data_IF_265895215829
#
_entry.id   IF_265895215829
#
_cell.length_a   1.000
_cell.length_b   1.000
_cell.length_c   1.000
_cell.angle_alpha   90.00
_cell.angle_beta   90.00
_cell.angle_gamma   90.00
#
_symmetry.space_group_name_H-M   'P 1'
#
loop_
_entity.id
_entity.type
_entity.pdbx_description
1 polymer ?
#
# COMPACT_ATOMS: atom_id res chain seq x y z
N UNK A 1 -41.34 29.18 -15.39
CA UNK A 1 -40.63 29.92 -14.71
C UNK A 1 -40.95 29.74 -12.83
N UNK A 2 -40.23 29.10 -12.14
CA UNK A 2 -40.36 28.81 -10.65
C UNK A 2 -38.99 28.81 -10.46
N UNK A 3 -38.83 29.82 -9.20
CA UNK A 3 -37.19 30.25 -8.56
C UNK A 3 -36.59 29.22 -7.49
N UNK A 4 -36.06 29.70 -7.53
CA UNK A 4 -34.67 29.32 -6.40
C UNK A 4 -34.76 29.44 -4.52
N UNK A 5 -34.41 28.28 -3.99
CA UNK A 5 -34.92 28.58 -2.63
C UNK A 5 -33.27 28.73 -2.65
N UNK A 6 -32.75 29.75 -1.93
CA UNK A 6 -31.65 29.57 -0.71
C UNK A 6 -32.01 29.83 0.41
N UNK A 7 -30.93 29.87 1.16
CA UNK A 7 -30.90 30.15 3.05
C UNK A 7 -31.41 31.41 3.45
N UNK A 8 -31.71 31.36 4.83
CA UNK A 8 -31.55 31.71 5.68
C UNK A 8 -32.61 31.89 6.88
N UNK A 9 -32.79 30.99 7.96
CA UNK A 9 -33.04 31.39 9.46
C UNK A 9 -32.52 29.76 9.79
N UNK A 10 -32.66 29.90 11.61
CA UNK A 10 -32.84 30.89 12.53
C UNK A 10 -31.91 30.54 13.56
N UNK A 11 -31.45 32.14 14.76
CA UNK A 11 -30.52 32.06 15.61
C UNK A 11 -31.26 32.86 16.52
N UNK A 12 -30.77 32.42 18.35
CA UNK A 12 -30.69 33.54 19.24
C UNK A 12 -32.48 32.73 19.90
N UNK A 13 -32.48 32.56 21.07
CA UNK A 13 -31.94 33.22 22.07
C UNK A 13 -32.44 32.25 23.80
N UNK A 14 -31.39 32.18 24.74
CA UNK A 14 -31.09 32.61 26.12
C UNK A 14 -31.85 32.50 27.05
N UNK A 15 -32.23 32.16 28.00
CA UNK A 15 -31.33 32.39 29.82
C UNK A 15 -31.15 31.36 30.40
N UNK A 16 -30.60 31.05 31.80
CA UNK A 16 -29.24 31.95 31.96
C UNK A 16 -29.15 31.59 33.51
N UNK A 17 -28.15 31.94 34.21
CA UNK A 17 -27.83 31.14 35.98
C UNK A 17 -26.34 31.18 36.57
N UNK A 18 -26.49 31.95 37.81
CA UNK A 18 -25.13 32.33 37.89
C UNK A 18 -24.73 31.58 39.19
N UNK A 19 -23.04 31.75 39.29
CA UNK A 19 -22.77 30.93 40.20
C UNK A 19 -21.20 30.55 40.95
N UNK A 20 -20.38 31.73 41.47
CA UNK A 20 -19.44 32.40 41.85
C UNK A 20 -17.91 30.81 41.72
N UNK A 21 -16.90 31.71 41.40
CA UNK A 21 -15.26 31.10 41.38
C UNK A 21 -14.68 30.42 43.08
N UNK A 22 -14.22 29.65 42.46
CA UNK A 22 -12.58 29.52 43.56
C UNK A 22 -11.35 28.82 42.44
N UNK A 23 -10.58 29.19 43.20
CA UNK A 23 -8.60 28.87 42.49
C UNK A 23 -8.25 27.25 42.23
N UNK A 24 -7.34 27.50 41.69
CA UNK A 24 -6.66 26.51 40.75
C UNK A 24 -6.14 25.31 41.07
N UNK A 25 -6.85 23.81 40.88
CA UNK A 25 -6.04 22.67 40.89
C UNK A 25 -5.09 22.32 39.91
N UNK A 26 -3.79 21.82 39.94
CA UNK A 26 -3.49 21.19 38.89
C UNK A 26 -3.86 19.75 38.68
N UNK A 27 -4.98 19.40 38.02
CA UNK A 27 -5.33 18.09 37.48
C UNK A 27 -4.32 18.10 36.10
N UNK A 28 -3.19 16.88 36.62
CA UNK A 28 -2.83 16.27 35.25
C UNK A 28 -4.22 15.50 34.76
N UNK A 29 -5.14 16.02 33.68
CA UNK A 29 -5.74 15.43 32.47
C UNK A 29 -4.45 14.37 31.85
N UNK A 30 -4.47 13.28 32.22
CA UNK A 30 -4.47 11.83 31.55
C UNK A 30 -4.94 11.36 31.01
N UNK A 31 -4.91 12.36 29.42
CA UNK A 31 -5.63 12.05 28.08
C UNK A 31 -5.51 10.59 28.14
N UNK A 32 -6.38 9.68 28.55
CA UNK A 32 -6.38 7.81 28.19
C UNK A 32 -6.83 8.32 26.74
N UNK A 33 -5.28 8.30 25.92
CA UNK A 33 -5.26 7.90 24.33
C UNK A 33 -6.14 6.54 24.29
N UNK A 34 -7.44 7.25 23.67
CA UNK A 34 -8.33 6.47 22.88
C UNK A 34 -7.54 5.62 21.39
N UNK A 35 -6.65 4.38 21.88
CA UNK A 35 -5.97 3.65 20.77
C UNK A 35 -7.41 3.64 19.31
N UNK A 36 -7.24 3.96 18.37
CA UNK A 36 -7.94 4.39 17.08
C UNK A 36 -8.34 2.64 16.61
N UNK A 37 -9.28 2.58 16.87
CA UNK A 37 -9.71 1.21 17.14
C UNK A 37 -9.69 0.41 16.00
N UNK A 38 -9.83 0.60 15.13
CA UNK A 38 -9.85 0.03 13.48
C UNK A 38 -8.22 -0.42 12.74
N UNK A 39 -7.53 -0.07 13.43
CA UNK A 39 -5.99 -0.30 13.03
C UNK A 39 -5.62 -1.32 14.06
N UNK A 40 -6.06 -1.41 15.47
CA UNK A 40 -5.80 -2.24 16.65
C UNK A 40 -6.75 -3.41 16.09
N UNK A 41 -7.49 -3.47 15.56
CA UNK A 41 -8.50 -4.47 15.43
C UNK A 41 -8.53 -5.37 13.77
N UNK A 42 -7.42 -4.50 13.19
CA UNK A 42 -6.95 -5.55 12.29
C UNK A 42 -8.01 -5.16 11.28
N UNK A 43 -8.94 -4.00 11.16
CA UNK A 43 -10.09 -3.83 9.84
C UNK A 43 -9.41 -3.64 8.57
N UNK A 44 -8.42 -2.98 8.62
CA UNK A 44 -8.28 -2.74 7.53
C UNK A 44 -7.29 -3.97 6.30
N UNK A 45 -7.10 -4.91 7.15
CA UNK A 45 -6.97 -6.41 6.81
C UNK A 45 -7.75 -7.18 6.24
N UNK A 46 -8.43 -7.18 6.96
CA UNK A 46 -9.87 -7.83 6.79
C UNK A 46 -10.24 -7.06 5.38
N UNK A 47 -10.48 -5.98 4.91
CA UNK A 47 -11.25 -5.35 4.01
C UNK A 47 -10.61 -5.76 2.73
N UNK A 48 -9.15 -5.48 3.16
CA UNK A 48 -8.33 -5.80 2.52
C UNK A 48 -7.92 -6.92 1.42
N UNK A 49 -8.48 -8.15 2.41
CA UNK A 49 -8.19 -9.77 1.98
C UNK A 49 -9.46 -9.87 1.10
N UNK A 50 -10.47 -9.26 1.58
CA UNK A 50 -12.27 -9.63 1.06
C UNK A 50 -12.28 -8.91 -0.38
N UNK A 51 -11.46 -7.67 -0.51
CA UNK A 51 -11.14 -7.26 -1.80
C UNK A 51 -10.26 -7.74 -2.86
N UNK A 52 -9.55 -8.23 -2.14
CA UNK A 52 -8.20 -9.40 -3.07
C UNK A 52 -9.32 -10.37 -3.34
N UNK A 53 -9.70 -11.49 -2.75
CA UNK A 53 -10.41 -12.04 -3.08
C UNK A 53 -12.03 -11.99 -4.41
N UNK A 54 -11.98 -10.94 -4.02
CA UNK A 54 -12.89 -10.92 -5.12
C UNK A 54 -12.67 -9.88 -6.54
N UNK A 55 -11.33 -9.71 -6.10
CA UNK A 55 -10.79 -8.69 -7.55
C UNK A 55 -11.26 -9.40 -8.78
N UNK A 56 -10.79 -10.57 -8.64
CA UNK A 56 -10.24 -11.48 -10.10
C UNK A 56 -11.90 -11.37 -10.97
N UNK A 57 -13.09 -12.00 -10.08
CA UNK A 57 -14.64 -11.37 -10.60
C UNK A 57 -15.52 -10.41 -11.08
N UNK A 58 -14.47 -9.21 -10.44
CA UNK A 58 -14.71 -7.61 -10.79
C UNK A 58 -13.83 -7.03 -11.53
N UNK A 59 -13.05 -6.04 -11.34
CA UNK A 59 -12.32 -5.47 -11.67
C UNK A 59 -10.60 -6.10 -11.37
N UNK A 60 -10.16 -6.69 -11.72
CA UNK A 60 -9.07 -8.10 -11.38
C UNK A 60 -7.63 -6.52 -11.15
N UNK A 61 -7.48 -5.91 -11.80
CA UNK A 61 -7.17 -4.80 -11.85
C UNK A 61 -6.86 -3.72 -10.74
N UNK A 62 -7.96 -2.84 -10.96
CA UNK A 62 -8.38 -1.77 -10.00
C UNK A 62 -8.72 -2.40 -8.83
N UNK A 63 -9.92 -3.05 -8.62
CA UNK A 63 -9.88 -3.47 -7.03
C UNK A 63 -8.69 -4.03 -6.88
N UNK A 64 -7.79 -5.39 -7.15
CA UNK A 64 -6.69 -5.64 -6.53
C UNK A 64 -5.84 -4.74 -5.65
N UNK A 65 -5.44 -3.34 -6.70
CA UNK A 65 -5.22 -2.56 -6.13
C UNK A 65 -5.96 -1.57 -5.16
N UNK A 66 -7.16 -1.67 -5.18
CA UNK A 66 -7.75 -1.60 -3.75
C UNK A 66 -7.54 -2.47 -2.38
N UNK A 67 -7.46 -3.59 -2.79
CA UNK A 67 -7.19 -4.35 -1.59
C UNK A 67 -5.94 -4.63 -1.17
N UNK A 68 -4.75 -4.21 -1.90
CA UNK A 68 -3.28 -4.19 -1.20
C UNK A 68 -2.93 -3.47 -0.79
N UNK A 69 -3.99 -2.15 -0.73
CA UNK A 69 -3.78 -0.61 -0.82
C UNK A 69 -4.28 -0.76 1.20
N UNK A 70 -5.43 -1.02 1.54
CA UNK A 70 -5.97 -1.26 2.73
C UNK A 70 -5.07 -1.78 3.72
N UNK A 71 -4.25 -3.53 3.25
CA UNK A 71 -3.26 -3.79 3.54
C UNK A 71 -2.11 -2.86 4.13
N UNK A 72 -1.30 -2.48 2.86
CA UNK A 72 -0.70 -1.84 2.74
C UNK A 72 -0.70 -0.40 4.13
N UNK A 73 -2.11 -0.25 3.92
CA UNK A 73 -2.36 1.44 4.92
C UNK A 73 -2.01 1.01 6.46
N UNK A 74 -2.61 -0.32 6.85
CA UNK A 74 -2.49 -1.06 8.16
C UNK A 74 -0.82 -1.00 8.31
N UNK A 75 -0.08 -1.54 7.38
CA UNK A 75 1.42 -2.28 7.71
C UNK A 75 2.29 -1.02 7.92
N UNK A 76 1.86 0.20 6.67
CA UNK A 76 2.14 1.58 6.97
C UNK A 76 2.18 2.18 8.50
N UNK A 77 1.36 2.61 9.12
CA UNK A 77 0.83 3.21 10.36
C UNK A 77 1.35 2.15 11.04
N UNK A 78 1.54 0.86 11.39
CA UNK A 78 1.92 -0.15 12.53
C UNK A 78 3.19 0.09 12.47
N UNK A 79 3.65 -0.96 11.27
CA UNK A 79 5.39 -0.69 11.08
C UNK A 79 6.23 0.83 11.33
N UNK A 80 5.75 1.98 10.85
CA UNK A 80 6.58 2.73 11.25
C UNK A 80 6.01 3.94 11.99
N UNK A 81 4.88 3.59 13.05
CA UNK A 81 4.25 4.60 14.44
C UNK A 81 4.04 5.22 13.98
N UNK A 82 3.00 5.55 13.25
CA UNK A 82 2.31 6.61 12.88
C UNK A 82 1.38 7.16 14.37
N UNK A 83 1.12 8.73 13.87
CA UNK A 83 0.32 9.26 15.20
C UNK A 83 -1.24 8.78 14.78
N UNK A 84 -1.91 8.67 16.34
CA UNK A 84 -3.08 8.30 15.89
C UNK A 84 -4.42 9.46 15.51
N UNK A 85 -3.57 10.54 14.84
CA UNK A 85 -4.43 11.28 14.05
C UNK A 85 -4.27 11.07 12.82
N UNK A 86 -3.33 10.74 12.37
CA UNK A 86 -2.72 10.72 10.58
C UNK A 86 -3.76 9.00 10.57
N UNK A 87 -3.34 8.06 11.65
CA UNK A 87 -4.15 6.74 11.53
C UNK A 87 -5.74 7.05 11.62
N UNK A 88 -6.09 7.61 11.84
CA UNK A 88 -7.99 8.02 12.00
C UNK A 88 -8.13 8.59 11.12
N UNK A 89 -7.09 9.74 10.66
CA UNK A 89 -7.89 9.98 9.35
C UNK A 89 -7.60 8.90 7.83
N UNK A 90 -6.60 7.95 8.07
CA UNK A 90 -6.18 6.99 6.91
C UNK A 90 -7.22 5.94 7.17
N UNK A 91 -7.97 6.10 8.28
CA UNK A 91 -9.01 4.69 8.41
C UNK A 91 -10.25 5.51 7.48
N UNK A 92 -10.44 6.67 7.83
CA UNK A 92 -12.01 7.70 7.66
C UNK A 92 -11.68 7.85 6.20
N UNK A 93 -10.69 7.75 5.23
CA UNK A 93 -11.00 7.40 4.38
C UNK A 93 -11.20 6.31 2.93
N UNK A 94 -10.96 5.86 3.42
CA UNK A 94 -11.57 4.43 3.87
C UNK A 94 -12.76 4.20 3.45
N UNK A 95 -13.37 4.38 4.39
CA UNK A 95 -14.69 4.23 5.20
C UNK A 95 -15.61 5.02 3.91
N UNK A 96 -14.76 6.58 4.10
CA UNK A 96 -15.19 7.58 2.79
C UNK A 96 -15.50 6.69 1.87
N UNK A 97 -14.66 6.11 1.02
CA UNK A 97 -14.38 5.76 -0.45
C UNK A 97 -14.88 4.31 -0.73
N UNK A 98 -14.10 3.34 0.17
CA UNK A 98 -14.48 1.82 -0.50
C UNK A 98 -15.11 0.50 0.45
N UNK A 99 -14.89 1.09 1.75
CA UNK A 99 -15.41 0.40 2.83
C UNK A 99 -16.57 -0.41 2.81
N UNK A 100 -17.90 0.34 2.32
CA UNK A 100 -19.62 0.18 2.29
C UNK A 100 -19.29 -0.48 0.56
N UNK A 101 -18.22 -0.72 -0.32
CA UNK A 101 -18.34 -1.11 -1.64
C UNK A 101 -18.88 -2.34 -1.18
N UNK A 102 -19.42 -3.59 -2.75
CA UNK A 102 -19.27 -4.94 -2.73
C UNK A 102 -18.21 -5.89 -2.71
N UNK A 103 -17.30 -4.90 -3.30
CA UNK A 103 -15.82 -5.55 -3.18
C UNK A 103 -15.43 -6.04 -1.70
N UNK A 104 -15.24 -5.09 -0.63
CA UNK A 104 -14.62 -5.36 0.68
C UNK A 104 -15.72 -5.95 1.20
N UNK A 105 -17.39 -6.26 0.84
CA UNK A 105 -18.09 -7.23 2.22
C UNK A 105 -17.82 -7.89 2.28
N UNK A 106 -18.55 -8.58 3.37
CA UNK A 106 -18.17 -9.90 4.37
C UNK A 106 -18.45 -10.66 3.75
N UNK A 107 -17.52 -11.93 3.71
CA UNK A 107 -17.30 -13.28 3.07
C UNK A 107 -18.57 -14.37 4.29
N UNK A 108 -18.97 -15.41 3.63
CA UNK A 108 -19.62 -15.89 4.50
C UNK A 108 -19.03 -16.83 5.55
N UNK A 109 -19.50 -17.00 6.70
CA UNK A 109 -18.71 -17.85 7.77
C UNK A 109 -18.13 -19.02 7.33
N UNK A 110 -16.44 -19.46 7.28
CA UNK A 110 -16.34 -20.81 6.77
C UNK A 110 -14.62 -20.92 7.24
N UNK A 111 -14.80 -22.13 8.38
CA UNK A 111 -13.55 -22.51 9.05
C UNK A 111 -11.67 -21.95 8.23
N UNK A 112 -11.30 -21.29 8.82
CA UNK A 112 -10.25 -21.28 8.33
C UNK A 112 -9.07 -22.53 7.97
N UNK A 113 -8.34 -22.21 6.87
CA UNK A 113 -7.10 -23.35 6.82
C UNK A 113 -6.04 -23.03 7.25
N UNK A 114 -5.07 -23.73 7.34
CA UNK A 114 -3.77 -23.78 8.15
C UNK A 114 -3.26 -22.56 7.13
N UNK A 115 -2.56 -21.59 8.01
CA UNK A 115 -1.49 -20.64 7.42
C UNK A 115 -0.82 -21.07 6.30
N UNK A 116 0.02 -22.05 6.43
CA UNK A 116 0.58 -22.79 6.21
C UNK A 116 0.51 -22.76 4.45
N UNK A 117 -0.86 -23.29 4.16
CA UNK A 117 -1.53 -24.16 3.48
C UNK A 117 -2.23 -22.71 2.48
N UNK A 118 -2.82 -21.94 2.89
CA UNK A 118 -2.68 -20.90 2.44
C UNK A 118 -1.89 -19.91 2.10
N UNK A 119 -0.22 -19.84 2.36
CA UNK A 119 0.58 -19.23 1.96
C UNK A 119 1.26 -20.11 1.42
N UNK A 120 1.19 -21.28 0.79
CA UNK A 120 1.45 -22.35 -0.04
C UNK A 120 0.57 -21.92 -1.66
N UNK A 121 -0.38 -22.04 -1.14
CA UNK A 121 -1.41 -21.88 -2.29
C UNK A 121 -1.16 -20.73 -3.10
N UNK A 122 -0.99 -19.90 -2.21
CA UNK A 122 -0.58 -18.25 -2.86
C UNK A 122 0.75 -18.16 -3.50
N UNK A 123 1.28 -18.91 -2.62
CA UNK A 123 3.04 -18.70 -3.27
C UNK A 123 2.79 -20.19 -4.94
N UNK A 124 2.28 -21.06 -4.95
CA UNK A 124 1.99 -21.21 -5.66
C UNK A 124 1.18 -20.65 -7.15
N UNK A 125 0.22 -19.83 -6.56
CA UNK A 125 -0.13 -19.39 -7.56
C UNK A 125 0.34 -17.97 -8.37
N UNK A 126 1.42 -17.29 -7.47
CA UNK A 126 2.49 -16.68 -8.08
C UNK A 126 3.90 -17.23 -8.61
N UNK A 127 4.09 -18.16 -8.29
CA UNK A 127 5.24 -19.41 -9.07
C UNK A 127 4.95 -19.41 -10.16
N UNK A 128 3.55 -20.12 -10.74
CA UNK A 128 2.54 -20.18 -12.02
C UNK A 128 3.30 -18.97 -12.68
N UNK A 129 3.89 -18.11 -12.49
CA UNK A 129 4.49 -16.78 -13.13
C UNK A 129 5.80 -17.11 -14.31
N UNK A 130 6.53 -18.59 -13.72
CA UNK A 130 7.60 -18.59 -14.72
C UNK A 130 8.77 -17.89 -14.67
N UNK A 131 8.40 -16.48 -13.95
CA UNK A 131 9.30 -15.41 -14.61
C UNK A 131 9.03 -14.25 -15.85
N UNK A 132 8.00 -14.63 -15.69
CA UNK A 132 7.01 -13.76 -16.69
C UNK A 132 6.46 -12.15 -16.16
N UNK A 133 7.19 -11.21 -16.22
CA UNK A 133 6.98 -9.94 -16.07
C UNK A 133 5.36 -9.34 -16.06
N UNK A 134 4.49 -9.95 -15.34
CA UNK A 134 3.17 -9.54 -15.15
C UNK A 134 2.63 -8.52 -15.16
N UNK A 135 2.17 -7.27 -15.64
CA UNK A 135 2.03 -5.71 -15.11
C UNK A 135 2.90 -5.29 -13.77
N UNK A 136 3.93 -4.74 -14.62
CA UNK A 136 4.52 -4.38 -13.73
C UNK A 136 5.05 -5.31 -12.06
N UNK A 137 4.75 -6.35 -12.08
CA UNK A 137 4.47 -7.02 -10.78
C UNK A 137 3.69 -7.04 -9.61
N UNK A 138 2.73 -6.40 -10.62
CA UNK A 138 1.66 -6.64 -10.13
C UNK A 138 0.83 -7.94 -8.94
N UNK A 139 1.38 -9.04 -10.19
CA UNK A 139 1.14 -10.48 -9.27
C UNK A 139 2.17 -10.84 -8.00
N UNK A 140 3.46 -10.76 -7.89
CA UNK A 140 4.09 -10.71 -6.80
C UNK A 140 3.73 -9.44 -5.65
N UNK A 141 3.12 -8.16 -6.01
CA UNK A 141 2.64 -7.51 -5.31
C UNK A 141 1.36 -7.90 -4.24
N UNK A 142 0.79 -8.32 -5.22
CA UNK A 142 -1.03 -8.94 -4.52
C UNK A 142 -0.78 -10.07 -3.99
N UNK A 143 0.25 -10.99 -4.24
CA UNK A 143 0.48 -12.16 -3.57
C UNK A 143 1.38 -11.86 -1.87
N UNK A 144 2.34 -11.16 -1.81
CA UNK A 144 2.75 -10.46 -0.46
C UNK A 144 1.82 -10.20 0.21
N UNK A 145 0.95 -9.31 -0.29
CA UNK A 145 -0.53 -8.44 0.65
C UNK A 145 -0.79 -9.50 0.98
N UNK A 146 -1.43 -10.71 0.60
CA UNK A 146 -2.34 -11.77 0.69
C UNK A 146 -1.73 -12.61 2.27
N UNK A 147 -0.07 -12.79 1.70
CA UNK A 147 0.32 -14.22 2.46
C UNK A 147 0.48 -13.02 3.64
N UNK A 148 1.17 -11.93 4.11
CA UNK A 148 1.26 -11.02 5.25
C UNK A 148 -0.46 -10.67 6.27
N UNK A 149 -1.26 -10.72 5.29
CA UNK A 149 -2.29 -10.56 5.99
C UNK A 149 -3.21 -11.94 6.32
N UNK A 150 -2.78 -12.95 5.76
CA UNK A 150 -3.50 -14.17 6.53
C UNK A 150 -2.58 -14.27 7.53
N UNK A 151 -1.00 -14.25 7.71
CA UNK A 151 -0.24 -14.58 8.49
C UNK A 151 -0.93 -13.75 10.16
N UNK A 152 -1.12 -12.26 9.82
CA UNK A 152 -1.36 -11.19 10.71
C UNK A 152 -3.26 -11.57 11.82
N UNK A 153 -3.81 -12.41 10.39
CA UNK A 153 -4.98 -12.73 10.41
C UNK A 153 -5.60 -13.90 9.95
N UNK A 154 -4.98 -14.96 10.84
CA UNK A 154 -5.53 -16.12 10.51
C UNK A 154 -6.89 -16.52 9.88
N UNK A 155 -7.97 -16.17 10.86
CA UNK A 155 -9.65 -16.30 10.78
C UNK A 155 -9.72 -15.79 9.21
N UNK A 156 -8.85 -15.04 8.44
CA UNK A 156 -9.05 -14.96 7.29
C UNK A 156 -8.53 -15.14 6.04
N UNK A 157 -7.99 -16.55 7.02
CA UNK A 157 -7.82 -17.52 5.71
C UNK A 157 -8.48 -18.81 5.22
N UNK A 158 -9.74 -18.25 4.70
CA UNK A 158 -11.05 -19.20 4.62
C UNK A 158 -10.30 -19.84 2.91
N UNK A 159 -11.12 -20.77 2.62
CA UNK A 159 -10.93 -21.49 1.14
C UNK A 159 -11.43 -20.60 0.21
N UNK A 160 -12.51 -19.53 0.24
CA UNK A 160 -12.49 -18.68 -0.51
C UNK A 160 -11.90 -17.53 -0.94
N UNK A 161 -11.36 -17.23 -0.27
CA UNK A 161 -10.70 -16.06 0.44
C UNK A 161 -9.33 -16.22 -0.27
N UNK A 162 -8.81 -17.35 -0.29
CA UNK A 162 -7.73 -17.89 -0.78
C UNK A 162 -7.82 -18.20 -2.20
N UNK A 163 -8.84 -19.14 -2.34
CA UNK A 163 -9.28 -19.58 -3.85
C UNK A 163 -9.18 -17.94 -4.71
N UNK A 164 -9.72 -17.01 -4.48
CA UNK A 164 -10.01 -15.84 -5.20
C UNK A 164 -8.87 -15.08 -5.22
N UNK A 165 -8.22 -14.78 -4.27
CA UNK A 165 -6.69 -13.83 -4.61
C UNK A 165 -5.54 -15.52 -5.26
N UNK A 166 -5.74 -16.51 -5.34
CA UNK A 166 -5.15 -16.98 -6.34
C UNK A 166 -5.67 -17.28 -7.99
N UNK A 167 -6.70 -16.91 -7.77
CA UNK A 167 -7.59 -16.94 -8.93
C UNK A 167 -6.92 -15.06 -9.50
N UNK A 168 -7.31 -13.92 -8.92
CA UNK A 168 -6.50 -12.73 -9.03
C UNK A 168 -4.75 -12.80 -9.21
N UNK A 169 -4.07 -13.51 -8.98
CA UNK A 169 -2.87 -13.48 -8.90
C UNK A 169 -2.57 -13.91 -10.52
N UNK A 170 -3.35 -15.00 -10.42
CA UNK A 170 -3.22 -15.57 -12.31
C UNK A 170 -3.99 -14.93 -13.04
N UNK A 171 -4.61 -13.94 -12.88
CA UNK A 171 -5.56 -13.11 -14.22
C UNK A 171 -4.31 -11.93 -14.39
N UNK A 172 -3.45 -11.21 -13.99
CA UNK A 172 -2.29 -10.47 -14.49
C UNK A 172 -1.59 -10.85 -16.11
N UNK A 173 -1.13 -9.92 -16.79
CA UNK A 173 -1.19 -9.89 -18.26
C UNK A 173 0.47 -10.03 -18.34
N UNK A 174 1.24 -10.43 -19.41
CA UNK A 174 2.63 -9.97 -19.37
C UNK A 174 2.40 -8.40 -19.81
N UNK A 175 3.56 -8.04 -19.44
CA UNK A 175 3.67 -6.59 -19.98
C UNK A 175 5.23 -6.22 -20.00
N UNK A 176 5.41 -5.49 -20.87
CA UNK A 176 6.74 -5.62 -21.72
C UNK A 176 8.26 -6.71 -21.35
N UNK A 177 7.51 -8.07 -21.87
CA UNK A 177 7.83 -9.24 -21.05
C UNK A 177 8.99 -9.35 -22.08
N UNK A 178 10.29 -8.62 -22.40
CA UNK A 178 11.65 -8.78 -22.71
C UNK A 178 12.28 -10.01 -21.46
N UNK A 179 13.47 -10.30 -22.50
CA UNK A 179 14.80 -10.84 -21.89
C UNK A 179 15.23 -10.06 -20.41
N UNK A 180 15.94 -10.63 -19.82
CA UNK A 180 16.31 -9.44 -18.57
C UNK A 180 18.02 -9.08 -19.12
N UNK A 181 18.50 -8.27 -19.04
CA UNK A 181 19.69 -7.51 -19.38
C UNK A 181 20.58 -8.52 -18.49
N UNK A 182 21.61 -9.42 -18.78
CA UNK A 182 23.18 -10.15 -18.27
C UNK A 182 23.51 -9.36 -16.96
N UNK A 183 23.50 -7.76 -16.60
CA UNK A 183 24.06 -7.13 -15.79
C UNK A 183 22.67 -6.58 -14.65
N UNK A 184 21.76 -6.66 -15.10
CA UNK A 184 20.33 -6.62 -13.97
C UNK A 184 21.01 -8.20 -13.28
N UNK A 185 21.73 -8.11 -12.01
CA UNK A 185 21.81 -8.65 -10.99
C UNK A 185 21.54 -8.36 -9.79
N UNK A 186 19.99 -8.17 -9.22
CA UNK A 186 19.70 -8.19 -7.49
C UNK A 186 20.14 -9.22 -6.82
N UNK A 187 20.73 -9.12 -5.49
CA UNK A 187 20.70 -9.77 -4.67
C UNK A 187 19.81 -10.78 -4.26
N UNK A 188 20.71 -11.78 -3.46
CA UNK A 188 19.49 -13.14 -3.00
C UNK A 188 18.48 -11.96 -2.45
N UNK A 189 17.02 -12.48 -2.54
CA UNK A 189 15.80 -11.50 -1.73
C UNK A 189 15.86 -11.94 -0.21
N UNK A 190 16.50 -12.84 0.15
CA UNK A 190 16.83 -13.13 1.93
C UNK A 190 18.11 -12.15 2.25
N UNK A 191 18.71 -11.69 1.77
CA UNK A 191 20.07 -10.55 1.59
C UNK A 191 19.18 -9.50 1.94
N UNK A 192 17.91 -9.37 3.09
CA UNK A 192 17.01 -7.79 2.95
C UNK A 192 18.21 -6.49 3.13
N UNK A 193 18.84 -6.28 3.89
CA UNK A 193 19.61 -5.05 3.48
C UNK A 193 20.36 -4.80 2.13
N UNK A 194 21.01 -5.73 1.79
CA UNK A 194 21.25 -5.43 -0.08
C UNK A 194 20.78 -5.28 -1.04
N UNK A 195 19.18 -6.24 -0.77
CA UNK A 195 18.65 -6.35 -1.88
C UNK A 195 17.99 -5.19 -1.68
N UNK A 196 17.74 -4.28 -0.40
CA UNK A 196 16.63 -3.33 -0.09
C UNK A 196 17.26 -2.11 -0.64
N UNK A 197 18.95 -1.84 -0.61
CA UNK A 197 19.75 -1.42 -1.06
C UNK A 197 19.71 -0.88 -2.71
N UNK A 198 19.26 -2.10 -3.05
CA UNK A 198 19.54 -2.61 -4.71
C UNK A 198 17.97 -1.52 -4.99
N UNK A 199 16.79 -2.36 -4.96
CA UNK A 199 15.95 -1.87 -4.91
C UNK A 199 15.11 -0.42 -4.60
N UNK A 200 16.25 0.65 -4.35
CA UNK A 200 16.05 1.87 -3.71
C UNK A 200 16.70 2.83 -4.90
N UNK A 201 18.21 2.03 -4.86
CA UNK A 201 19.13 2.57 -6.03
C UNK A 201 18.27 2.66 -7.52
N UNK A 202 17.58 1.31 -7.68
CA UNK A 202 16.84 1.47 -8.80
C UNK A 202 15.83 2.61 -8.86
N UNK A 203 15.05 2.54 -7.56
CA UNK A 203 13.84 3.63 -7.92
C UNK A 203 14.17 5.05 -7.83
N UNK A 204 15.62 5.23 -7.05
CA UNK A 204 15.99 6.93 -7.19
C UNK A 204 16.69 6.97 -8.84
N UNK A 205 17.19 6.31 -9.49
CA UNK A 205 17.71 6.29 -10.59
C UNK A 205 16.17 6.25 -11.68
N UNK A 206 15.18 5.56 -11.43
CA UNK A 206 13.82 5.38 -11.99
C UNK A 206 13.15 6.66 -11.92
N UNK A 207 13.07 7.75 -10.78
CA UNK A 207 12.70 8.93 -10.27
C UNK A 207 13.17 10.00 -11.66
N UNK A 208 14.73 10.32 -11.42
CA UNK A 208 15.31 11.30 -12.35
C UNK A 208 15.32 10.65 -13.97
N UNK A 209 15.06 9.28 -14.27
CA UNK A 209 14.73 8.86 -15.92
C UNK A 209 13.57 9.19 -16.62
N UNK A 210 12.44 9.24 -15.10
CA UNK A 210 10.77 8.99 -16.08
C UNK A 210 10.31 10.51 -15.27
N UNK A 211 11.45 11.45 -15.03
CA UNK A 211 10.56 12.74 -14.89
C UNK A 211 9.58 13.50 -16.34
N UNK A 212 8.09 13.91 -15.33
CA UNK A 212 7.28 14.06 -16.44
C UNK A 212 6.42 12.78 -17.15
N UNK A 213 7.16 11.73 -16.68
CA UNK A 213 6.10 9.89 -16.88
C UNK A 213 5.34 9.87 -15.66
N UNK A 214 5.38 10.79 -14.55
CA UNK A 214 4.74 10.41 -13.38
C UNK A 214 5.62 9.12 -12.74
N UNK A 215 4.75 8.89 -10.66
CA UNK A 215 5.17 8.27 -10.18
C UNK A 215 5.51 6.49 -10.33
N UNK A 216 4.60 6.14 -11.57
CA UNK A 216 4.36 4.80 -12.05
C UNK A 216 5.79 4.16 -12.14
N UNK A 217 6.87 4.46 -12.69
CA UNK A 217 7.68 3.31 -12.78
C UNK A 217 8.64 3.71 -11.75
N UNK A 218 9.00 3.88 -10.83
CA UNK A 218 9.73 4.60 -9.53
C UNK A 218 9.17 4.02 -8.75
N UNK A 219 7.61 3.96 -8.33
CA UNK A 219 6.26 3.59 -6.91
C UNK A 219 6.48 1.76 -7.41
N UNK A 220 6.41 1.01 -8.61
CA UNK A 220 6.39 -0.21 -9.09
C UNK A 220 7.84 -0.42 -8.63
N UNK A 221 8.77 -0.14 -8.97
CA UNK A 221 10.15 -0.48 -8.66
C UNK A 221 10.38 -0.56 -6.88
N UNK A 222 9.92 0.25 -5.96
CA UNK A 222 9.61 0.11 -4.77
C UNK A 222 8.91 -1.23 -4.32
N UNK A 223 7.45 -1.04 -4.66
CA UNK A 223 6.51 -2.34 -4.60
C UNK A 223 6.70 -3.29 -4.86
N UNK A 224 7.63 -3.69 -6.26
CA UNK A 224 7.86 -5.08 -6.43
C UNK A 224 8.80 -5.72 -6.00
N UNK A 225 9.69 -4.80 -5.77
CA UNK A 225 11.18 -4.90 -4.75
C UNK A 225 10.89 -5.46 -3.35
N UNK A 226 9.93 -4.77 -3.08
CA UNK A 226 9.75 -4.84 -1.54
C UNK A 226 8.95 -6.08 -1.50
N UNK A 227 7.59 -5.92 -2.28
CA UNK A 227 7.36 -7.80 -1.97
C UNK A 227 8.15 -9.00 -1.93
N UNK A 228 8.88 -9.22 -2.81
CA UNK A 228 9.89 -10.05 -2.68
C UNK A 228 10.82 -10.15 -1.58
N UNK A 229 11.40 -9.00 -0.96
CA UNK A 229 12.29 -9.10 -0.06
C UNK A 229 11.23 -9.17 1.41
N UNK A 230 9.97 -8.68 1.61
CA UNK A 230 9.13 -9.13 2.56
C UNK A 230 9.00 -10.64 2.71
N UNK A 231 8.74 -11.17 1.31
CA UNK A 231 8.10 -12.61 1.23
C UNK A 231 9.44 -13.69 1.93
N UNK A 232 10.67 -13.07 1.40
CA UNK A 232 11.88 -13.89 1.73
C UNK A 232 11.99 -13.72 3.35
N UNK A 233 12.24 -12.45 3.84
CA UNK A 233 12.10 -11.92 5.29
C UNK A 233 11.13 -12.89 6.20
N UNK A 234 9.43 -13.18 5.66
CA UNK A 234 8.60 -14.00 6.12
C UNK A 234 8.99 -15.37 6.45
N UNK A 235 10.09 -15.99 5.53
CA UNK A 235 10.58 -17.50 5.29
C UNK A 235 10.26 -17.70 4.38
N UNK A 236 9.53 -17.35 2.99
CA UNK A 236 8.91 -17.84 1.70
C UNK A 236 10.01 -17.28 1.02
N UNK A 237 11.30 -17.73 1.01
CA UNK A 237 12.24 -17.49 0.34
C UNK A 237 12.00 -18.37 -1.43
N UNK A 238 11.75 -19.50 -1.42
CA UNK A 238 11.40 -20.18 -2.63
C UNK A 238 10.54 -18.75 -3.20
N UNK A 239 9.39 -18.75 -2.86
CA UNK A 239 8.21 -17.58 -3.83
C UNK A 239 8.63 -16.41 -4.26
N UNK A 240 9.90 -15.67 -3.16
CA UNK A 240 10.36 -14.82 -3.46
C UNK A 240 11.62 -14.68 -4.69
N UNK A 241 12.14 -15.46 -4.92
CA UNK A 241 13.38 -16.45 -5.94
C UNK A 241 12.48 -16.72 -6.83
N UNK A 242 11.21 -17.37 -6.94
CA UNK A 242 10.11 -17.28 -8.09
C UNK A 242 10.43 -15.82 -8.69
N UNK A 243 10.21 -14.79 -8.62
CA UNK A 243 10.22 -13.42 -8.58
C UNK A 243 11.35 -13.30 -9.36
N UNK A 244 12.26 -13.81 -9.42
CA UNK A 244 14.08 -13.22 -9.47
C UNK A 244 13.42 -13.00 -11.24
N UNK A 245 13.38 -13.50 -11.97
CA UNK A 245 13.23 -13.32 -13.49
C UNK A 245 12.64 -11.89 -13.63
N UNK A 246 10.86 -12.44 -13.26
CA UNK A 246 10.49 -10.67 -13.84
C UNK A 246 10.65 -9.68 -12.96
N UNK A 247 11.58 -9.47 -11.80
CA UNK A 247 12.07 -8.59 -11.69
C UNK A 247 13.20 -8.20 -11.96
N UNK A 248 14.34 -8.61 -12.62
CA UNK A 248 15.15 -8.64 -13.47
C UNK A 248 14.76 -8.04 -14.66
N UNK A 249 13.32 -8.30 -15.57
CA UNK A 249 12.91 -7.61 -16.18
C UNK A 249 12.45 -6.53 -16.14
N UNK A 250 11.59 -6.18 -14.93
CA UNK A 250 10.96 -4.86 -14.32
C UNK A 250 12.16 -3.92 -14.14
N UNK A 251 13.81 -4.54 -13.97
CA UNK A 251 15.06 -3.08 -13.89
C UNK A 251 14.99 -3.26 -15.31
N UNK A 252 15.34 -4.16 -16.58
CA UNK A 252 15.95 -3.83 -17.57
C UNK A 252 15.32 -2.85 -18.54
N UNK A 253 13.45 -3.21 -17.90
CA UNK A 253 12.67 -2.25 -19.06
C UNK A 253 12.42 -0.73 -18.20
N UNK A 254 12.87 -0.24 -16.90
CA UNK A 254 13.00 1.19 -16.63
C UNK A 254 14.59 1.37 -16.77
N UNK A 255 15.41 0.75 -16.74
CA UNK A 255 16.84 1.28 -17.35
C UNK A 255 16.51 1.70 -18.96
N UNK A 256 15.78 1.14 -19.51
CA UNK A 256 15.82 1.61 -20.91
C UNK A 256 14.60 2.95 -21.08
N UNK A 257 14.30 3.52 -19.97
CA UNK A 257 13.79 4.83 -19.93
C UNK A 257 12.31 4.94 -20.40
N UNK A 258 11.71 6.12 -20.28
CA UNK A 258 10.88 6.51 -21.48
C UNK A 258 10.49 6.22 -22.76
N UNK A 259 9.38 5.49 -23.44
CA UNK A 259 9.09 4.86 -24.83
C UNK A 259 8.37 6.14 -25.52
N UNK A 260 8.37 6.18 -26.69
CA UNK A 260 7.67 6.80 -27.49
C UNK A 260 6.63 6.91 -27.31
N UNK A 261 5.81 5.99 -26.87
CA UNK A 261 4.45 5.69 -26.71
C UNK A 261 4.14 5.72 -24.95
N UNK A 262 5.15 6.10 -23.94
CA UNK A 262 4.49 6.18 -23.01
C UNK A 262 3.70 7.52 -22.62
N UNK A 263 2.69 7.35 -21.61
CA UNK A 263 1.57 8.49 -21.41
C UNK A 263 2.54 9.58 -20.50
N UNK A 264 2.98 11.00 -20.68
CA UNK A 264 2.83 11.97 -20.36
C UNK A 264 2.48 12.35 -19.27
N UNK A 265 2.75 12.22 -17.59
CA UNK A 265 1.90 12.78 -16.58
C UNK A 265 2.98 13.70 -16.20
N UNK A 266 2.00 14.70 -15.87
CA UNK A 266 2.66 15.50 -14.87
C UNK A 266 2.93 15.37 -13.10
N UNK A 267 4.49 15.52 -12.93
CA UNK A 267 5.01 15.25 -11.59
C UNK A 267 4.27 15.57 -10.89
N UNK A 268 4.42 15.38 -9.75
CA UNK A 268 3.77 15.89 -8.13
C UNK A 268 4.55 17.31 -7.60
N UNK A 269 3.38 18.48 -7.19
CA UNK A 269 4.45 19.27 -6.81
C UNK A 269 5.43 19.60 -5.45
N UNK A 270 6.64 19.92 -5.48
CA UNK A 270 7.17 19.99 -4.44
C UNK A 270 6.32 20.21 -2.85
N UNK A 271 6.75 19.35 -2.13
CA UNK A 271 6.05 19.76 -1.19
C UNK A 271 7.25 18.68 0.40
N UNK A 272 6.91 19.17 1.14
CA UNK A 272 7.72 19.17 2.33
C UNK A 272 7.22 18.13 3.27
N UNK A 273 5.48 17.70 3.23
CA UNK A 273 4.52 17.20 3.95
C UNK A 273 5.01 15.50 3.74
N UNK A 274 4.77 14.65 4.16
CA UNK A 274 5.37 13.05 4.39
C UNK A 274 4.15 12.22 4.76
N UNK A 275 4.04 11.25 4.13
CA UNK A 275 2.83 10.06 4.64
C UNK A 275 2.58 10.30 6.01
N UNK A 276 3.88 10.12 7.07
CA UNK A 276 3.56 9.93 8.38
C UNK A 276 3.45 11.21 8.84
N UNK A 277 2.55 12.14 8.01
CA UNK A 277 2.44 13.08 8.68
C UNK A 277 0.84 13.32 8.91
N UNK A 278 -0.50 13.65 9.70
CA UNK A 278 -1.47 14.16 9.52
C UNK A 278 -1.56 15.23 8.79
N UNK A 279 -0.77 16.03 8.69
CA UNK A 279 -1.02 17.50 7.82
C UNK A 279 -1.23 16.98 6.01
N UNK A 280 -0.48 15.88 5.72
CA UNK A 280 -0.36 15.40 4.17
C UNK A 280 -1.70 14.73 3.92
N UNK A 281 -2.35 13.80 5.31
CA UNK A 281 -4.13 13.52 4.87
C UNK A 281 -4.75 14.33 4.70
N UNK A 282 -4.61 15.14 5.34
CA UNK A 282 -5.59 16.59 5.73
C UNK A 282 -5.48 16.81 4.38
N UNK A 283 -4.20 17.93 3.75
CA UNK A 283 -4.28 18.14 3.14
C UNK A 283 -4.50 17.55 1.35
N UNK A 284 -4.60 16.21 1.45
CA UNK A 284 -4.87 15.27 0.21
C UNK A 284 -6.87 15.38 0.04
N UNK A 285 -7.44 15.63 1.27
CA UNK A 285 -8.67 15.42 0.97
C UNK A 285 -9.66 14.09 0.75
N UNK A 286 -10.73 14.33 1.09
CA UNK A 286 -11.85 12.76 0.94
C UNK A 286 -11.49 11.85 -0.56
N UNK A 287 -11.25 12.85 -1.76
CA UNK A 287 -11.40 12.08 -3.15
C UNK A 287 -10.03 11.61 -3.45
N UNK A 288 -9.20 11.22 -2.92
CA UNK A 288 -8.10 11.68 -3.18
C UNK A 288 -6.75 10.09 -3.51
N UNK A 289 -7.70 9.25 -3.20
CA UNK A 289 -7.78 7.51 -2.44
C UNK A 289 -6.65 7.33 -4.60
N UNK A 290 -7.32 7.46 -4.98
CA UNK A 290 -7.19 7.05 -6.64
C UNK A 290 -7.09 5.10 -6.69
N UNK A 291 -6.01 4.91 -7.02
CA UNK A 291 -6.21 3.16 -6.87
C UNK A 291 -5.04 3.16 -6.16
N UNK A 292 -5.39 3.79 -4.41
CA UNK A 292 -3.92 3.24 -3.63
C UNK A 292 -2.56 3.56 -3.58
N UNK A 293 -2.06 3.86 -4.87
CA UNK A 293 -0.59 4.11 -4.57
C UNK A 293 0.31 4.78 -3.51
N UNK A 294 -1.08 5.93 -3.31
CA UNK A 294 -0.93 6.55 -2.25
C UNK A 294 -0.41 5.90 -0.84
N UNK A 295 -0.74 4.59 -0.22
CA UNK A 295 -0.62 3.69 0.74
C UNK A 295 0.50 2.76 0.03
N UNK A 296 0.62 2.30 -0.76
CA UNK A 296 1.51 1.12 -1.07
C UNK A 296 2.65 1.73 -1.75
N UNK A 297 3.18 3.00 -2.33
CA UNK A 297 4.37 3.62 -2.51
C UNK A 297 5.11 4.19 -0.90
N UNK A 298 4.56 4.65 -0.03
CA UNK A 298 5.26 4.99 1.01
C UNK A 298 5.13 3.61 1.91
N UNK A 299 4.38 2.72 1.93
CA UNK A 299 5.05 1.71 2.94
C UNK A 299 5.97 1.10 2.22
N UNK A 300 6.07 0.59 1.30
CA UNK A 300 7.51 0.14 0.39
C UNK A 300 8.81 0.97 1.04
N UNK A 301 8.78 2.52 0.54
CA UNK A 301 9.88 3.19 0.81
C UNK A 301 10.50 3.57 2.08
N UNK A 302 9.02 3.26 3.15
CA UNK A 302 9.39 3.70 4.48
C UNK A 302 10.50 2.03 4.73
N UNK A 303 9.54 0.50 4.50
CA UNK A 303 10.20 -0.47 4.91
C UNK A 303 11.40 -0.71 3.93
N UNK A 304 11.84 -0.31 3.23
CA UNK A 304 13.10 -0.87 2.60
C UNK A 304 14.07 0.17 2.99
N UNK A 305 14.07 1.76 3.17
CA UNK A 305 14.85 2.44 3.89
C UNK A 305 15.53 1.82 5.27
N UNK A 306 14.37 1.36 6.13
CA UNK A 306 14.19 0.83 7.49
C UNK A 306 15.41 -0.52 7.07
N UNK A 307 14.89 -1.51 5.78
CA UNK A 307 15.89 -2.88 5.82
C UNK A 307 17.27 -2.41 5.23
N UNK A 308 17.12 -1.50 3.94
CA UNK A 308 18.71 -0.67 3.89
C UNK A 308 19.70 -0.23 5.02
N UNK A 309 18.98 0.75 5.67
CA UNK A 309 19.83 1.33 6.53
C UNK A 309 21.17 1.83 6.17
N UNK A 310 21.15 2.83 5.34
CA UNK A 310 22.10 3.46 4.69
C UNK A 310 21.42 5.20 4.57
N UNK A 311 21.97 5.41 5.77
CA UNK A 311 22.01 7.18 6.03
C UNK A 311 22.08 8.03 4.43
N UNK A 312 22.79 7.87 3.89
CA UNK A 312 23.25 8.48 2.46
C UNK A 312 22.37 8.51 1.81
N UNK A 313 21.87 6.99 1.57
CA UNK A 313 20.57 6.64 0.39
C UNK A 313 19.50 7.56 0.98
N UNK A 314 18.96 7.13 2.24
CA UNK A 314 18.12 7.65 2.77
C UNK A 314 17.72 9.87 2.89
N UNK A 315 19.09 10.13 2.78
CA UNK A 315 19.15 11.32 2.15
C UNK A 315 18.99 11.87 0.73
N UNK A 316 19.53 11.09 -0.27
CA UNK A 316 19.23 11.33 -1.94
C UNK A 316 18.18 10.74 -2.19
N UNK A 317 17.49 9.61 -1.40
CA UNK A 317 15.92 9.96 -1.60
C UNK A 317 14.62 10.52 -0.87
N UNK A 318 14.90 11.37 0.16
CA UNK A 318 13.94 12.06 0.90
C UNK A 318 14.08 13.40 0.19
N UNK A 319 14.73 13.85 -0.61
CA UNK A 319 15.09 15.05 -1.39
C UNK A 319 14.15 14.79 -3.14
N UNK A 320 13.94 13.35 -3.24
CA UNK A 320 12.91 12.91 -4.28
C UNK A 320 11.90 12.22 -3.62
N UNK A 321 11.71 12.44 -2.54
CA UNK A 321 10.20 11.54 -2.10
C UNK A 321 8.89 12.18 -2.11
N UNK A 322 8.94 13.67 -2.87
CA UNK A 322 7.82 14.60 -3.28
C UNK A 322 7.34 13.64 -4.81
N UNK A 323 8.07 13.18 -5.68
CA UNK A 323 7.99 12.82 -6.86
C UNK A 323 7.46 11.29 -6.87
N UNK A 324 7.17 10.63 -5.54
CA UNK A 324 6.48 9.58 -5.17
C UNK A 324 5.06 9.62 -4.96
N UNK A 325 4.68 10.33 -3.43
CA UNK A 325 3.76 10.68 -2.91
C UNK A 325 3.59 12.34 -2.55
#
# INVERSE_FOLDING_TARGET
MSEVFDRRQFTLSTVGGLGSLLLPGWHHSTAVHAEVPAISQHRLIELGANALARSAEMNYFADGHRGASMISAHLMCVDNNFDDAARSRIVELFDKNWANAKLCADFPEQDPMPVEEATRQVGLAFADGSGVLRQVGHDAIFAMHAIKAFRMAPELATPDRVAGTCRLIRAFKPWRDVPPDDNVQPPPFDQTEAASRYVLKEASAAIDRFSGFGQGFAGHMLTFGQSLIEMAAMGDVEWAESGRVAFRKYVTVTRMGPQADDRKIKDHAQSPLRPDSAEYWQKRGDKSLGLGHVFKYPYAYYDLLARANDPQLKEELEAKAWQIF
#
